data_IF_076913239672
#
_entry.id   IF_076913239672
#
_cell.length_a   1.000
_cell.length_b   1.000
_cell.length_c   1.000
_cell.angle_alpha   90.00
_cell.angle_beta   90.00
_cell.angle_gamma   90.00
#
_symmetry.space_group_name_H-M   'P 1'
#
loop_
_entity.id
_entity.type
_entity.pdbx_description
1 polymer ?
#
# COMPACT_ATOMS: atom_id res chain seq x y z
N UNK A 1 16.65 6.28 -7.00
CA UNK A 1 15.64 6.33 -6.07
C UNK A 1 14.15 6.55 -7.03
N UNK A 2 13.38 5.53 -7.08
CA UNK A 2 11.72 5.57 -7.68
C UNK A 2 10.76 6.19 -6.71
N UNK A 3 9.95 6.89 -7.17
CA UNK A 3 8.95 7.18 -6.22
C UNK A 3 7.59 7.41 -6.42
N UNK A 4 7.16 6.15 -5.86
CA UNK A 4 5.36 6.44 -6.08
C UNK A 4 4.45 7.47 -5.21
N UNK A 5 3.36 7.72 -5.52
CA UNK A 5 2.40 8.81 -5.21
C UNK A 5 1.34 7.46 -4.56
N UNK A 6 1.00 7.78 -3.16
CA UNK A 6 0.01 6.66 -2.46
C UNK A 6 -1.80 7.27 -2.47
N UNK A 7 -2.52 7.38 -3.11
CA UNK A 7 -3.27 8.47 -3.16
C UNK A 7 -4.63 6.81 -2.51
N UNK A 8 -5.59 7.89 -1.69
CA UNK A 8 -7.06 7.30 -0.19
C UNK A 8 -8.14 8.00 -1.23
N UNK A 9 -8.29 8.46 -2.41
CA UNK A 9 -9.40 8.87 -2.69
C UNK A 9 -10.07 9.55 -1.44
N UNK A 10 -10.05 10.76 -0.88
CA UNK A 10 -9.86 11.30 -0.31
C UNK A 10 -11.44 11.73 0.09
N UNK A 11 -12.31 11.25 1.02
CA UNK A 11 -13.41 11.74 1.89
C UNK A 11 -13.63 12.72 2.23
N UNK A 12 -14.38 13.67 1.77
CA UNK A 12 -14.26 14.99 3.40
C UNK A 12 -16.10 14.91 3.06
N UNK A 13 -16.58 14.60 4.04
CA UNK A 13 -17.79 14.84 4.84
C UNK A 13 -18.08 16.10 4.82
N UNK A 14 -19.58 16.56 4.67
CA UNK A 14 -19.90 17.97 4.53
C UNK A 14 -20.23 17.65 6.49
N UNK A 15 -20.51 16.45 7.16
CA UNK A 15 -20.51 16.36 8.43
C UNK A 15 -19.46 16.00 9.34
N UNK A 16 -19.61 16.00 10.35
CA UNK A 16 -18.37 15.44 11.02
C UNK A 16 -19.03 14.10 11.24
N UNK A 17 -18.05 13.11 11.60
CA UNK A 17 -18.40 11.56 11.25
C UNK A 17 -18.17 11.03 12.42
N UNK A 18 -18.74 10.03 13.18
CA UNK A 18 -18.43 9.51 14.36
C UNK A 18 -16.71 9.18 14.42
N UNK A 19 -15.83 9.23 15.73
CA UNK A 19 -14.37 8.49 15.45
C UNK A 19 -14.35 7.29 15.38
N UNK A 20 -15.64 6.23 15.82
CA UNK A 20 -15.72 4.77 16.02
C UNK A 20 -15.79 4.21 14.14
N UNK A 21 -15.10 3.29 14.21
CA UNK A 21 -14.73 1.97 13.22
C UNK A 21 -15.83 0.90 13.62
N UNK A 22 -16.69 0.18 12.68
CA UNK A 22 -16.93 0.94 11.59
C UNK A 22 -17.95 1.84 11.78
N UNK A 23 -17.51 2.67 10.26
CA UNK A 23 -18.49 4.35 10.05
C UNK A 23 -19.66 3.96 9.70
N UNK A 24 -20.84 4.13 10.40
CA UNK A 24 -22.22 3.81 9.77
C UNK A 24 -22.17 4.42 7.70
N UNK A 25 -22.62 3.21 7.22
CA UNK A 25 -22.72 3.85 5.96
C UNK A 25 -23.72 4.80 5.28
N UNK A 26 -25.28 5.31 6.10
CA UNK A 26 -25.76 5.93 6.18
C UNK A 26 -25.47 7.62 6.66
N UNK A 27 -24.36 7.72 6.88
CA UNK A 27 -23.38 9.05 7.18
C UNK A 27 -22.29 9.55 5.84
N UNK A 28 -22.45 8.59 4.87
CA UNK A 28 -22.15 8.84 3.62
C UNK A 28 -22.51 9.41 2.72
N UNK A 29 -22.43 10.83 2.49
CA UNK A 29 -22.47 11.48 1.00
C UNK A 29 -22.27 11.51 -0.14
N UNK A 30 -23.37 11.30 -0.90
CA UNK A 30 -22.83 10.60 -2.08
C UNK A 30 -22.49 11.60 -3.55
N UNK A 31 -22.28 12.95 -2.89
CA UNK A 31 -22.02 14.00 -3.92
C UNK A 31 -20.38 14.30 -3.71
N UNK A 32 -20.53 14.38 -2.44
CA UNK A 32 -19.08 14.37 -1.72
C UNK A 32 -18.23 13.07 -2.43
N UNK A 33 -18.78 11.82 -2.25
CA UNK A 33 -18.27 10.29 -2.60
C UNK A 33 -18.01 10.73 -4.00
N UNK A 34 -18.88 11.31 -4.72
CA UNK A 34 -18.62 11.49 -6.38
C UNK A 34 -17.66 12.41 -6.76
N UNK A 35 -17.73 13.52 -5.71
CA UNK A 35 -16.30 14.26 -6.10
C UNK A 35 -14.90 13.49 -5.65
N UNK A 36 -14.68 13.24 -4.41
CA UNK A 36 -14.15 12.43 -3.95
C UNK A 36 -13.04 11.50 -5.29
N UNK A 37 -13.68 10.82 -6.05
CA UNK A 37 -12.94 10.25 -6.88
C UNK A 37 -12.59 10.81 -8.34
N UNK A 38 -13.34 11.69 -8.51
CA UNK A 38 -13.03 13.18 -9.81
C UNK A 38 -11.76 13.84 -8.94
N UNK A 39 -11.65 14.14 -8.06
CA UNK A 39 -10.62 14.91 -7.36
C UNK A 39 -9.22 13.78 -7.25
N UNK A 40 -9.13 12.68 -7.09
CA UNK A 40 -8.76 11.51 -7.21
C UNK A 40 -7.54 11.51 -8.71
N UNK A 41 -8.36 11.77 -9.54
CA UNK A 41 -8.24 11.59 -10.87
C UNK A 41 -6.97 12.89 -11.55
N UNK A 42 -7.70 13.91 -10.83
CA UNK A 42 -7.19 15.14 -10.91
C UNK A 42 -6.04 15.54 -10.65
N UNK A 43 -5.80 14.82 -9.07
CA UNK A 43 -4.31 14.76 -8.21
C UNK A 43 -3.64 13.66 -9.01
N UNK A 44 -4.18 12.71 -9.41
CA UNK A 44 -3.22 11.74 -10.03
C UNK A 44 -2.29 12.31 -11.44
N UNK A 45 -3.34 12.65 -12.60
CA UNK A 45 -2.61 13.59 -13.67
C UNK A 45 -1.38 14.24 -13.38
N UNK A 46 -1.57 15.21 -11.94
CA UNK A 46 -0.85 16.38 -11.59
C UNK A 46 0.35 15.48 -11.19
N UNK A 47 0.07 14.39 -10.27
CA UNK A 47 1.53 13.52 -10.22
C UNK A 47 2.16 13.01 -11.44
N UNK A 48 1.64 12.63 -12.45
CA UNK A 48 2.02 11.96 -13.44
C UNK A 48 2.92 13.46 -14.37
N UNK A 49 2.10 14.37 -14.31
CA UNK A 49 2.99 15.77 -15.13
C UNK A 49 4.32 16.22 -14.15
N UNK A 50 4.09 16.00 -13.02
CA UNK A 50 5.44 16.10 -12.51
C UNK A 50 6.51 15.50 -11.80
N UNK A 51 6.33 13.95 -12.81
CA UNK A 51 7.38 13.04 -13.19
C UNK A 51 7.69 11.85 -12.02
N UNK A 52 6.04 11.68 -10.85
CA UNK A 52 6.81 10.68 -10.67
C UNK A 52 6.61 9.28 -11.15
N UNK A 53 7.45 7.96 -10.67
CA UNK A 53 7.54 6.41 -11.31
C UNK A 53 5.91 6.04 -11.28
N UNK A 54 5.22 6.03 -10.13
CA UNK A 54 4.44 5.13 -9.42
C UNK A 54 3.40 6.02 -9.21
N UNK A 55 2.13 5.42 -9.22
CA UNK A 55 0.71 5.84 -8.10
C UNK A 55 0.20 4.62 -8.25
N UNK A 56 -0.14 4.44 -6.76
CA UNK A 56 -0.53 3.67 -5.53
C UNK A 56 -1.84 4.05 -5.21
N UNK A 57 -2.46 2.90 -4.90
CA UNK A 57 -3.53 2.42 -4.39
C UNK A 57 -3.63 1.03 -3.06
N UNK A 58 -4.57 1.08 -1.97
CA UNK A 58 -4.76 -0.22 -1.64
C UNK A 58 -6.17 -0.38 -0.79
N UNK A 59 -6.18 -1.40 -0.35
CA UNK A 59 -7.41 -1.81 -0.15
C UNK A 59 -8.05 -1.89 1.06
N UNK A 60 -9.15 -0.84 2.03
CA UNK A 60 -9.94 -0.73 2.92
C UNK A 60 -11.08 -0.74 2.74
N UNK A 61 -12.02 -1.22 4.08
CA UNK A 61 -13.37 -1.83 4.35
C UNK A 61 -13.81 -0.24 5.30
N UNK A 62 -15.11 0.29 5.24
CA UNK A 62 -15.93 0.85 6.51
C UNK A 62 -15.50 1.72 6.75
N UNK A 63 -14.67 2.40 6.41
CA UNK A 63 -14.00 3.98 6.65
C UNK A 63 -13.88 5.00 5.78
N UNK A 64 -13.99 6.42 6.44
CA UNK A 64 -14.20 7.55 4.89
C UNK A 64 -12.73 7.72 4.79
N UNK A 65 -11.90 7.34 5.35
CA UNK A 65 -10.39 7.85 5.27
C UNK A 65 -10.11 7.25 4.09
N UNK A 66 -9.99 6.02 3.69
CA UNK A 66 -9.48 5.55 2.15
C UNK A 66 -10.93 4.84 1.21
N UNK A 67 -11.14 5.66 0.63
CA UNK A 67 -12.51 4.68 -0.42
C UNK A 67 -12.03 3.80 -1.64
N UNK A 68 -11.32 3.18 -1.34
CA UNK A 68 -10.48 2.03 -2.21
C UNK A 68 -11.13 0.74 -2.33
N UNK A 69 -12.41 0.23 -1.36
CA UNK A 69 -12.90 -0.89 -0.85
C UNK A 69 -12.84 -2.09 -2.25
N UNK A 70 -12.55 -1.53 -3.68
CA UNK A 70 -12.32 -2.33 -4.78
C UNK A 70 -11.20 -2.09 -5.49
N UNK A 71 -9.78 -2.46 -5.16
CA UNK A 71 -8.62 -1.30 -5.44
C UNK A 71 -8.34 -2.34 -6.82
N UNK A 72 -8.85 -3.03 -7.45
CA UNK A 72 -8.72 -3.54 -8.70
C UNK A 72 -9.19 -2.33 -9.80
N UNK A 73 -10.56 -1.87 -8.87
CA UNK A 73 -11.64 -1.27 -10.09
C UNK A 73 -11.22 0.08 -10.26
N UNK A 74 -10.36 0.87 -8.69
CA UNK A 74 -9.98 1.83 -8.45
C UNK A 74 -8.71 2.15 -9.72
N UNK A 75 -7.71 0.77 -9.47
CA UNK A 75 -6.56 0.72 -10.61
C UNK A 75 -6.78 0.52 -12.16
N UNK A 76 -7.89 -0.05 -12.41
CA UNK A 76 -8.54 0.05 -13.88
C UNK A 76 -8.87 1.34 -14.29
N UNK A 77 -9.62 2.10 -13.18
CA UNK A 77 -9.71 3.57 -13.65
C UNK A 77 -8.84 4.08 -14.16
N UNK A 78 -8.09 4.37 -12.63
CA UNK A 78 -6.84 4.94 -13.52
C UNK A 78 -5.90 4.93 -13.92
N UNK A 79 -6.19 3.27 -15.09
CA UNK A 79 -4.83 3.07 -15.88
C UNK A 79 -5.83 3.81 -17.13
N UNK A 80 -7.25 3.99 -17.18
CA UNK A 80 -7.98 4.70 -18.20
C UNK A 80 -7.79 6.00 -18.66
N UNK A 81 -6.83 6.90 -17.42
CA UNK A 81 -7.10 7.81 -17.01
C UNK A 81 -5.44 8.46 -17.29
N UNK A 82 -4.53 7.64 -16.94
CA UNK A 82 -2.73 7.99 -17.08
C UNK A 82 -2.06 7.14 -17.86
N UNK A 83 -1.21 7.63 -18.86
CA UNK A 83 -0.63 7.36 -20.10
C UNK A 83 1.00 6.79 -19.74
N UNK A 84 1.51 6.88 -18.89
CA UNK A 84 3.09 6.60 -18.83
C UNK A 84 3.12 6.38 -17.78
N UNK A 85 2.74 6.99 -16.52
CA UNK A 85 3.04 6.07 -14.76
C UNK A 85 2.57 4.82 -14.34
N UNK A 86 3.13 4.42 -13.95
CA UNK A 86 3.28 2.80 -13.63
C UNK A 86 2.06 2.92 -12.15
N UNK A 87 1.13 1.86 -12.59
CA UNK A 87 0.05 2.01 -10.93
C UNK A 87 0.38 0.78 -10.50
N UNK A 88 0.48 0.75 -8.98
CA UNK A 88 0.56 -0.14 -7.92
C UNK A 88 -0.26 -0.16 -7.15
N UNK A 89 -0.55 -1.49 -7.45
CA UNK A 89 -2.22 -2.01 -6.36
C UNK A 89 -1.58 -2.28 -5.24
N UNK A 90 -1.43 -1.39 -3.89
CA UNK A 90 -0.25 -2.31 -2.86
C UNK A 90 -1.68 -2.48 -1.70
N UNK A 91 -2.33 -3.42 -1.75
CA UNK A 91 -2.89 -4.86 -2.47
C UNK A 91 -4.19 -5.11 -2.37
N UNK A 92 -4.20 -5.83 -3.20
CA UNK A 92 -5.75 -6.58 -2.90
C UNK A 92 -5.06 -7.41 -1.36
N UNK A 93 -6.15 -7.82 -0.35
CA UNK A 93 -6.11 -8.35 0.26
C UNK A 93 -6.15 -9.54 0.59
N UNK A 94 -5.84 -10.71 0.34
CA UNK A 94 -5.37 -12.00 -0.68
C UNK A 94 -6.74 -13.20 0.09
N UNK A 95 -6.77 -13.05 1.32
CA UNK A 95 -7.61 -13.85 2.36
C UNK A 95 -8.97 -13.47 1.93
N UNK A 96 -8.91 -11.93 1.38
CA UNK A 96 -10.95 -11.83 1.33
C UNK A 96 -11.53 -12.69 -0.15
N UNK A 97 -10.76 -12.76 -1.02
CA UNK A 97 -11.10 -12.95 -1.91
C UNK A 97 -10.73 -14.84 -2.52
N UNK A 98 -11.09 -14.60 -3.72
CA UNK A 98 -10.96 -16.39 -4.60
C UNK A 98 -9.81 -15.75 -5.64
N UNK A 99 -8.67 -16.55 -5.04
CA UNK A 99 -7.18 -16.14 -5.57
C UNK A 99 -6.99 -16.41 -6.82
N UNK A 100 -7.94 -17.07 -7.77
CA UNK A 100 -8.27 -17.10 -9.00
C UNK A 100 -8.77 -16.46 -9.61
N UNK A 101 -9.69 -16.08 -9.03
CA UNK A 101 -10.57 -14.59 -9.43
C UNK A 101 -9.27 -13.60 -9.35
N UNK A 102 -9.12 -13.36 -8.76
CA UNK A 102 -7.68 -12.26 -8.42
C UNK A 102 -6.59 -12.33 -8.94
N UNK A 103 -6.01 -13.48 -9.35
CA UNK A 103 -5.07 -13.60 -10.81
C UNK A 103 -5.67 -13.31 -12.03
N UNK A 104 -7.02 -13.74 -12.24
CA UNK A 104 -7.65 -13.75 -13.92
C UNK A 104 -7.81 -11.82 -13.81
N UNK A 105 -8.41 -10.99 -12.74
CA UNK A 105 -8.46 -9.75 -12.57
C UNK A 105 -7.41 -8.97 -12.69
N UNK A 106 -6.19 -9.20 -11.94
CA UNK A 106 -4.76 -8.40 -12.08
C UNK A 106 -4.39 -8.85 -13.17
N UNK A 107 -4.32 -9.58 -14.11
CA UNK A 107 -3.88 -10.37 -15.72
C UNK A 107 -4.60 -9.52 -16.62
N UNK A 108 -6.22 -8.93 -16.59
CA UNK A 108 -6.34 -8.62 -17.56
C UNK A 108 -6.41 -7.20 -17.14
N UNK A 109 -6.07 -6.38 -15.80
CA UNK A 109 -5.74 -5.15 -15.71
C UNK A 109 -4.14 -4.82 -16.06
N UNK A 110 -3.08 -5.99 -15.96
CA UNK A 110 -1.91 -5.77 -16.69
C UNK A 110 -2.13 -5.54 -18.28
N UNK A 111 -2.76 -6.25 -18.76
CA UNK A 111 -3.09 -6.23 -20.14
C UNK A 111 -3.27 -4.50 -20.63
N UNK A 112 -5.07 -4.36 -19.82
CA UNK A 112 -5.67 -3.57 -19.61
C UNK A 112 -4.54 -1.81 -19.79
N UNK A 113 -4.05 -1.82 -18.64
CA UNK A 113 -2.51 -0.85 -18.07
C UNK A 113 -1.55 -0.86 -18.91
N UNK A 114 -1.21 -2.18 -20.16
CA UNK A 114 0.08 -2.25 -21.07
C UNK A 114 1.13 -1.80 -20.55
N UNK A 115 1.04 -3.28 -19.06
CA UNK A 115 2.32 -3.58 -18.44
C UNK A 115 2.52 -2.54 -18.05
N UNK A 116 1.85 -1.45 -17.40
CA UNK A 116 2.08 -0.43 -16.49
C UNK A 116 1.72 -0.79 -15.14
N UNK A 117 1.68 -2.23 -14.57
CA UNK A 117 0.76 -2.54 -13.46
C UNK A 117 2.03 -3.33 -12.26
N UNK A 118 2.10 -2.36 -11.02
CA UNK A 118 2.77 -3.13 -9.90
C UNK A 118 1.74 -3.89 -9.03
N UNK A 119 1.83 -5.37 -8.36
CA UNK A 119 1.25 -5.99 -7.74
C UNK A 119 1.95 -5.98 -6.63
N UNK A 120 1.30 -5.70 -5.06
CA UNK A 120 1.32 -6.28 -3.66
C UNK A 120 0.68 -6.97 -3.34
N UNK A 121 0.60 -7.74 -2.55
CA UNK A 121 -0.43 -8.92 -2.02
C UNK A 121 0.17 -8.84 -0.47
N UNK A 122 -1.32 -8.48 -0.15
CA UNK A 122 -1.14 -8.37 1.26
C UNK A 122 -2.12 -9.11 2.18
N UNK A 123 -2.34 -9.41 3.43
CA UNK A 123 -2.54 -10.02 4.08
C UNK A 123 -4.22 -9.27 5.00
N UNK A 124 -4.20 -7.86 4.87
CA UNK A 124 -4.83 -7.15 5.48
C UNK A 124 -4.49 -6.86 7.15
N UNK A 125 -5.31 -6.09 7.39
CA UNK A 125 -5.54 -5.63 9.14
C UNK A 125 -6.35 -6.06 9.96
N UNK A 126 -6.57 -6.00 11.00
CA UNK A 126 -7.23 -6.62 11.49
C UNK A 126 -9.20 -6.51 11.22
N UNK A 127 -9.00 -5.05 11.23
CA UNK A 127 -10.45 -4.38 10.91
C UNK A 127 -10.62 -5.03 9.34
N UNK A 128 -9.96 -5.29 8.28
CA UNK A 128 -10.33 -5.81 7.08
C UNK A 128 -11.05 -7.35 7.37
N UNK A 129 -9.93 -7.97 8.27
CA UNK A 129 -10.41 -9.25 8.40
C UNK A 129 -11.97 -9.44 9.17
N UNK A 130 -12.03 -8.74 10.00
CA UNK A 130 -13.36 -8.49 10.50
C UNK A 130 -14.53 -7.92 9.64
N UNK A 131 -14.07 -7.30 8.65
CA UNK A 131 -15.03 -6.75 7.91
C UNK A 131 -15.64 -7.92 6.89
N UNK A 132 -14.50 -8.61 6.33
CA UNK A 132 -15.49 -10.70 5.53
C UNK A 132 -15.33 -11.33 6.85
N UNK A 133 -15.55 -11.35 8.09
CA UNK A 133 -15.69 -12.45 8.97
C UNK A 133 -14.81 -13.35 8.69
N UNK A 134 -13.42 -12.95 8.43
CA UNK A 134 -12.28 -14.57 8.62
C UNK A 134 -11.82 -14.57 9.93
N UNK A 135 -11.17 -15.97 10.11
CA UNK A 135 -10.80 -16.13 11.00
C UNK A 135 -9.42 -15.89 11.19
N UNK A 136 -9.15 -14.88 12.27
CA UNK A 136 -7.77 -14.15 12.30
C UNK A 136 -6.74 -15.29 12.40
N UNK A 137 -6.56 -16.73 13.03
CA UNK A 137 -5.84 -18.10 13.35
C UNK A 137 -5.39 -18.63 11.66
N UNK A 138 -6.66 -18.56 10.81
CA UNK A 138 -6.28 -19.21 9.46
C UNK A 138 -6.12 -18.20 8.71
N UNK A 139 -5.90 -16.45 8.73
CA UNK A 139 -5.44 -15.85 7.78
C UNK A 139 -4.41 -15.82 7.06
N UNK A 140 -3.52 -16.23 7.61
CA UNK A 140 -2.09 -16.41 7.71
C UNK A 140 -1.65 -17.20 6.61
N UNK A 141 -1.95 -18.80 7.13
CA UNK A 141 -2.27 -20.03 5.56
C UNK A 141 -2.71 -19.70 4.62
N UNK A 142 -4.10 -19.00 4.70
CA UNK A 142 -4.97 -18.58 3.66
C UNK A 142 -3.78 -17.74 2.64
N UNK A 143 -3.64 -17.00 3.89
CA UNK A 143 -2.72 -15.67 2.66
C UNK A 143 -1.43 -16.27 1.76
N UNK A 144 -0.90 -17.36 2.08
CA UNK A 144 0.34 -18.00 1.79
C UNK A 144 0.00 -18.53 0.82
N UNK A 145 -0.98 -19.52 0.90
CA UNK A 145 -1.74 -20.37 0.27
C UNK A 145 -2.68 -19.28 -1.30
N UNK A 146 -2.92 -18.55 -1.07
CA UNK A 146 -3.86 -17.92 -1.76
C UNK A 146 -2.77 -17.03 -2.75
N UNK A 147 -1.46 -16.48 -2.63
CA UNK A 147 -0.65 -16.13 -2.95
C UNK A 147 0.18 -17.44 -3.94
N UNK A 148 0.54 -18.39 -3.28
CA UNK A 148 1.40 -19.15 -4.06
C UNK A 148 0.13 -19.85 -5.21
N UNK A 149 -1.07 -20.03 -5.26
CA UNK A 149 -2.11 -19.98 -6.55
C UNK A 149 -1.95 -18.93 -7.40
N UNK A 150 -1.65 -17.56 -6.81
CA UNK A 150 -1.88 -16.63 -7.68
C UNK A 150 -0.73 -17.04 -8.83
N UNK A 151 0.06 -16.69 -8.38
CA UNK A 151 1.42 -16.99 -8.54
C UNK A 151 1.51 -18.01 -9.76
N UNK A 152 1.19 -19.01 -9.32
CA UNK A 152 1.15 -20.38 -10.20
C UNK A 152 0.26 -20.39 -11.63
N UNK A 153 -1.31 -19.65 -11.21
CA UNK A 153 -1.62 -19.26 -12.26
C UNK A 153 -1.53 -18.39 -13.51
N UNK A 154 -0.65 -17.34 -12.96
CA UNK A 154 0.06 -16.47 -14.32
C UNK A 154 1.26 -17.22 -14.24
N UNK A 155 1.63 -18.22 -14.12
CA UNK A 155 3.15 -18.98 -14.69
C UNK A 155 2.93 -20.48 -15.07
N UNK A 156 2.10 -20.90 -14.94
CA UNK A 156 1.70 -22.28 -15.38
C UNK A 156 0.65 -22.02 -16.29
N UNK A 157 1.70 -22.68 -17.81
CA UNK A 157 1.06 -22.69 -19.14
C UNK A 157 -0.23 -23.82 -19.17
N UNK A 158 0.14 -25.13 -18.71
CA UNK A 158 -1.13 -25.83 -18.61
C UNK A 158 -2.09 -25.51 -17.47
N UNK A 159 -3.50 -26.44 -17.69
CA UNK A 159 -4.60 -26.56 -16.97
C UNK A 159 -3.87 -27.47 -15.58
N UNK A 160 -4.27 -26.81 -14.61
CA UNK A 160 -3.73 -27.45 -13.64
C UNK A 160 -4.97 -27.81 -11.83
N UNK A 161 -4.76 -28.68 -11.40
CA UNK A 161 -5.62 -28.66 -10.26
C UNK A 161 -4.84 -28.43 -8.94
N UNK A 162 -5.97 -27.65 -8.38
CA UNK A 162 -5.11 -27.36 -7.00
C UNK A 162 -5.81 -27.83 -5.83
N UNK A 163 -5.10 -28.57 -4.84
CA UNK A 163 -5.80 -29.18 -3.31
C UNK A 163 -5.18 -28.66 -2.43
N UNK A 164 -5.54 -27.64 -2.12
CA UNK A 164 -5.04 -26.89 -0.31
C UNK A 164 -5.76 -27.05 0.73
N UNK A 165 -5.19 -26.59 1.81
CA UNK A 165 -6.34 -26.30 2.76
C UNK A 165 -7.78 -25.48 2.79
N UNK A 166 -7.12 -24.38 2.10
CA UNK A 166 -8.27 -23.38 2.60
C UNK A 166 -8.83 -23.08 1.10
N UNK A 167 -8.10 -23.41 0.01
CA UNK A 167 -8.17 -23.38 -1.54
C UNK A 167 -8.57 -24.69 -2.52
N UNK A 168 -9.48 -24.93 -3.18
CA UNK A 168 -9.68 -26.35 -3.79
C UNK A 168 -10.48 -26.82 -5.16
N UNK A 169 -9.57 -26.84 -6.11
CA UNK A 169 -10.03 -26.39 -7.70
C UNK A 169 -9.29 -27.68 -8.40
N UNK A 170 -10.80 -27.83 -8.93
CA UNK A 170 -10.20 -29.28 -9.99
C UNK A 170 -9.78 -28.83 -11.20
N UNK A 171 -9.91 -27.45 -11.64
CA UNK A 171 -8.96 -27.10 -12.62
C UNK A 171 -9.00 -25.25 -12.66
N UNK A 172 -7.40 -25.37 -12.78
CA UNK A 172 -7.22 -23.75 -13.05
C UNK A 172 -6.73 -23.54 -14.77
N UNK A 173 -7.26 -22.46 -15.24
CA UNK A 173 -6.24 -22.13 -16.45
C UNK A 173 -7.46 -20.89 -16.80
N UNK A 174 -6.40 -19.19 -16.70
CA UNK A 174 -6.40 -18.18 -16.51
C UNK A 174 -6.52 -17.65 -18.02
N UNK A 175 -7.63 -16.88 -18.35
CA UNK A 175 -6.92 -16.11 -19.80
C UNK A 175 -8.02 -14.55 -19.34
N UNK A 176 -7.28 -13.64 -19.44
CA UNK A 176 -5.73 -13.61 -20.05
C UNK A 176 -5.00 -13.67 -19.27
N UNK A 177 -3.50 -14.09 -19.14
CA UNK A 177 -2.57 -13.89 -18.76
C UNK A 177 -1.69 -13.00 -18.69
N UNK A 178 -0.90 -12.40 -17.57
CA UNK A 178 -0.39 -11.06 -17.61
C UNK A 178 0.45 -10.74 -18.47
N UNK A 179 0.65 -10.01 -18.94
CA UNK A 179 1.00 -9.12 -20.35
C UNK A 179 2.81 -9.23 -20.04
N UNK A 180 3.06 -8.90 -18.72
CA UNK A 180 4.19 -8.67 -18.09
C UNK A 180 4.71 -10.24 -18.19
N UNK A 181 6.44 -10.41 -18.02
CA UNK A 181 6.94 -11.86 -17.88
C UNK A 181 7.64 -12.17 -16.85
N UNK A 182 7.66 -12.65 -16.37
CA UNK A 182 6.96 -14.01 -15.91
C UNK A 182 5.50 -13.77 -15.41
N UNK A 183 5.36 -12.41 -14.96
CA UNK A 183 4.00 -11.79 -13.97
C UNK A 183 4.84 -10.39 -14.08
N UNK A 184 3.92 -9.59 -13.61
CA UNK A 184 3.84 -8.53 -12.79
C UNK A 184 4.62 -8.13 -12.23
N UNK A 185 5.64 -6.95 -11.63
CA UNK A 185 6.79 -6.87 -10.51
C UNK A 185 5.84 -7.14 -9.31
N UNK A 186 5.82 -8.19 -8.65
CA UNK A 186 4.97 -8.20 -6.97
C UNK A 186 5.70 -8.55 -5.84
N UNK A 187 5.44 -8.06 -4.91
CA UNK A 187 5.78 -7.72 -3.61
C UNK A 187 4.65 -8.19 -2.79
N UNK A 188 5.61 -8.68 -1.52
CA UNK A 188 4.70 -9.23 -0.61
C UNK A 188 4.75 -7.96 0.75
N UNK A 189 3.64 -7.32 1.17
CA UNK A 189 3.27 -6.68 2.26
C UNK A 189 3.58 -7.16 3.45
N UNK A 190 4.49 -6.55 4.22
CA UNK A 190 4.02 -6.87 5.51
C UNK A 190 6.01 -6.50 6.11
N UNK A 191 5.43 -6.78 7.63
CA UNK A 191 6.73 -6.62 8.22
C UNK A 191 7.14 -7.93 9.45
N UNK A 192 5.94 -8.91 8.83
CA UNK A 192 6.39 -10.30 9.40
C UNK A 192 7.36 -10.92 9.39
N UNK A 193 7.80 -12.24 9.57
CA UNK A 193 8.43 -13.00 9.88
C UNK A 193 8.56 -13.68 8.27
N UNK A 194 6.92 -13.93 8.35
CA UNK A 194 6.28 -15.16 7.10
C UNK A 194 6.30 -14.70 6.09
N UNK A 195 6.04 -12.82 6.14
CA UNK A 195 5.99 -11.81 4.82
C UNK A 195 7.31 -11.94 3.89
N UNK A 196 8.36 -11.90 4.85
CA UNK A 196 9.80 -11.50 4.43
C UNK A 196 10.17 -12.70 3.55
N UNK A 197 9.82 -14.38 4.55
CA UNK A 197 10.04 -15.19 4.30
C UNK A 197 9.38 -15.76 2.55
N UNK A 198 8.26 -15.71 3.12
CA UNK A 198 7.47 -15.71 1.38
C UNK A 198 8.10 -15.38 0.36
N UNK A 199 8.53 -13.71 0.28
CA UNK A 199 9.08 -13.06 -0.34
C UNK A 199 10.13 -13.57 -0.86
N UNK A 200 10.74 -13.65 -0.07
CA UNK A 200 12.35 -13.98 -0.56
C UNK A 200 11.77 -15.58 -1.52
N UNK A 201 11.74 -16.72 -0.60
CA UNK A 201 11.34 -18.02 -1.50
C UNK A 201 10.64 -17.46 -2.91
N UNK A 202 10.06 -16.72 -2.80
CA UNK A 202 9.25 -16.47 -4.40
C UNK A 202 9.63 -15.52 -5.55
N UNK A 203 10.94 -15.00 -4.99
CA UNK A 203 11.83 -13.89 -5.82
C UNK A 203 11.09 -12.82 -5.85
N UNK A 204 10.11 -12.80 -4.67
CA UNK A 204 9.17 -11.46 -4.94
C UNK A 204 10.00 -9.88 -4.24
N UNK A 205 9.61 -9.06 -4.26
CA UNK A 205 9.84 -7.49 -3.41
C UNK A 205 9.32 -7.86 -2.04
N UNK A 206 9.70 -6.56 -1.17
CA UNK A 206 9.03 -6.90 0.19
C UNK A 206 8.74 -5.02 0.27
N UNK A 207 7.20 -5.11 0.82
CA UNK A 207 7.37 -3.55 0.96
C UNK A 207 6.75 -3.76 2.67
N UNK A 208 7.38 -2.60 3.42
CA UNK A 208 7.30 -1.33 4.18
C UNK A 208 6.79 -0.58 4.82
N UNK A 209 5.71 0.23 5.86
CA UNK A 209 5.79 1.03 6.18
C UNK A 209 5.30 1.38 7.32
N UNK A 210 5.55 2.81 7.50
CA UNK A 210 5.06 3.74 8.53
C UNK A 210 5.71 3.60 10.05
N UNK A 211 7.03 3.01 9.83
CA UNK A 211 7.89 2.95 11.10
C UNK A 211 9.00 3.82 10.75
N UNK A 212 10.00 3.92 12.48
CA UNK A 212 11.05 4.83 11.68
C UNK A 212 12.10 4.23 10.97
N UNK A 213 12.96 4.53 10.53
CA UNK A 213 13.89 3.91 9.59
C UNK A 213 14.92 2.98 10.21
N UNK A 214 15.16 2.69 11.13
CA UNK A 214 15.85 1.82 12.52
C UNK A 214 14.99 0.52 12.66
N UNK A 215 13.87 0.70 12.58
CA UNK A 215 12.19 -0.44 12.76
C UNK A 215 11.88 -1.25 11.90
N UNK A 216 11.99 0.14 10.46
CA UNK A 216 11.75 -0.64 9.20
C UNK A 216 12.78 -1.83 8.88
N UNK A 217 14.00 -1.18 9.31
CA UNK A 217 15.37 -2.11 8.99
C UNK A 217 15.38 -3.61 9.15
N UNK A 218 14.81 -3.71 10.33
CA UNK A 218 15.04 -5.15 10.94
C UNK A 218 14.41 -5.60 9.48
N UNK A 219 12.69 -5.09 9.59
CA UNK A 219 12.32 -6.31 8.58
C UNK A 219 12.98 -6.59 7.19
N UNK A 220 13.27 -5.30 6.62
CA UNK A 220 14.53 -5.32 5.33
C UNK A 220 15.53 -5.89 5.17
N UNK A 221 16.22 -5.95 6.62
CA UNK A 221 17.70 -6.42 6.80
C UNK A 221 17.23 -8.32 6.61
N UNK A 222 15.77 -8.97 7.01
CA UNK A 222 15.90 -10.21 7.43
C UNK A 222 15.11 -10.40 6.50
N UNK A 223 14.47 -10.21 5.77
CA UNK A 223 14.16 -10.35 3.83
C UNK A 223 15.26 -10.29 3.22
N UNK A 224 16.38 -9.17 3.18
CA UNK A 224 17.63 -9.74 2.42
C UNK A 224 18.02 -11.06 3.33
N UNK A 225 18.50 -11.04 4.35
CA UNK A 225 19.11 -12.54 4.75
C UNK A 225 18.24 -13.72 4.22
N UNK A 226 17.13 -13.54 4.10
CA UNK A 226 16.60 -14.96 3.69
C UNK A 226 16.60 -14.96 2.12
N UNK A 227 16.22 -13.40 1.20
CA UNK A 227 17.03 -13.45 0.20
C UNK A 227 18.05 -15.16 -0.10
N UNK A 228 19.12 -14.05 0.41
CA UNK A 228 20.83 -14.90 0.58
C UNK A 228 20.78 -16.13 0.73
N UNK A 229 20.03 -16.67 1.64
CA UNK A 229 19.80 -18.19 2.24
C UNK A 229 18.77 -18.93 0.81
N UNK A 230 18.20 -18.28 0.04
CA UNK A 230 17.78 -18.63 -1.34
C UNK A 230 18.34 -18.62 -2.91
N UNK A 231 19.47 -17.96 -2.37
CA UNK A 231 20.42 -17.63 -3.34
C UNK A 231 20.82 -16.88 -4.12
N UNK A 232 19.72 -15.70 -4.00
CA UNK A 232 19.56 -14.41 -4.46
C UNK A 232 19.76 -13.10 -3.60
N UNK A 233 19.86 -11.96 -4.05
CA UNK A 233 20.16 -10.73 -4.10
C UNK A 233 19.01 -9.82 -3.98
N UNK A 234 18.10 -9.43 -3.46
CA UNK A 234 17.49 -8.20 -3.97
C UNK A 234 17.90 -6.68 -4.33
N UNK A 235 17.25 -6.43 -5.56
CA UNK A 235 17.76 -5.30 -6.06
C UNK A 235 17.02 -4.23 -4.95
N UNK A 236 17.61 -2.47 -5.15
CA UNK A 236 16.44 -1.89 -4.08
C UNK A 236 15.41 -1.85 -4.49
N UNK A 237 15.01 -1.59 -5.67
CA UNK A 237 13.44 -1.70 -6.60
C UNK A 237 12.60 -2.50 -5.85
N UNK A 238 13.21 -3.94 -5.51
CA UNK A 238 12.33 -4.70 -4.89
C UNK A 238 12.07 -4.40 -3.28
N UNK A 239 12.72 -3.27 -2.70
CA UNK A 239 12.25 -2.80 -1.12
C UNK A 239 11.29 -1.50 -1.28
N UNK A 240 10.29 -1.46 -1.04
CA UNK A 240 9.33 -0.28 -0.77
C UNK A 240 9.39 -0.14 -0.05
N UNK A 241 9.09 1.46 0.91
CA UNK A 241 9.27 2.12 2.01
C UNK A 241 7.80 3.17 1.86
N UNK A 242 6.47 2.42 2.00
CA UNK A 242 5.64 3.45 2.60
C UNK A 242 6.00 4.45 3.58
N UNK A 243 5.70 6.02 3.50
CA UNK A 243 6.09 7.06 4.52
C UNK A 243 4.75 7.89 3.88
N UNK A 244 4.56 8.73 5.34
CA UNK A 244 4.15 10.31 4.82
C UNK A 244 5.24 10.98 4.88
N UNK A 245 4.83 12.07 3.59
CA UNK A 245 5.43 13.74 3.00
C UNK A 245 5.07 14.82 3.76
N UNK A 246 5.76 15.92 3.86
CA UNK A 246 5.27 17.27 3.89
C UNK A 246 6.47 18.00 3.85
N UNK A 247 6.57 18.85 2.62
CA UNK A 247 7.84 20.00 2.12
C UNK A 247 7.26 20.78 2.16
N UNK A 248 7.56 21.81 3.10
CA UNK A 248 7.99 23.27 2.77
C UNK A 248 9.05 24.12 2.33
N UNK A 249 8.49 24.87 2.28
CA UNK A 249 10.36 25.86 1.36
C UNK A 249 10.93 26.05 2.11
N UNK A 250 11.15 26.01 3.79
CA UNK A 250 11.64 26.38 5.07
C UNK A 250 11.47 25.03 5.85
N UNK A 251 12.72 24.48 6.56
CA UNK A 251 12.04 23.66 7.30
C UNK A 251 11.31 24.31 8.94
N UNK A 252 11.14 25.38 9.28
CA UNK A 252 10.43 26.12 10.19
C UNK A 252 8.71 25.88 9.37
N UNK A 253 8.67 26.71 8.19
CA UNK A 253 7.00 26.15 7.58
C UNK A 253 6.62 24.85 7.65
N UNK A 254 7.29 23.70 7.16
CA UNK A 254 6.81 22.25 7.13
C UNK A 254 6.53 21.98 8.54
N UNK A 255 7.16 22.17 9.74
CA UNK A 255 7.00 22.42 10.87
C UNK A 255 5.79 22.66 11.27
N UNK A 256 5.77 24.26 11.25
CA UNK A 256 4.56 24.93 11.11
C UNK A 256 2.97 24.16 10.49
N UNK A 257 3.33 23.90 9.11
CA UNK A 257 2.21 23.21 8.63
C UNK A 257 1.41 21.86 9.09
N UNK A 258 2.99 20.94 9.84
CA UNK A 258 2.59 19.47 10.13
C UNK A 258 1.62 20.01 11.88
N UNK A 259 2.39 21.09 12.32
CA UNK A 259 1.72 21.56 13.43
C UNK A 259 0.09 21.88 13.33
N UNK A 260 -0.46 22.38 12.31
CA UNK A 260 -2.15 22.69 12.20
C UNK A 260 -2.65 21.33 11.44
N UNK A 261 -1.91 20.68 10.66
CA UNK A 261 -2.57 19.54 10.68
C UNK A 261 -3.23 18.87 11.65
N UNK A 262 -4.64 18.42 11.37
CA UNK A 262 -5.81 18.09 12.74
C UNK A 262 -5.42 16.76 12.78
N UNK A 263 -5.17 16.39 13.91
CA UNK A 263 -4.59 15.02 14.75
C UNK A 263 -5.63 14.03 14.41
N UNK A 264 -5.46 13.27 13.43
CA UNK A 264 -5.71 12.14 13.65
C UNK A 264 -6.30 11.61 14.87
N UNK A 265 -7.79 11.50 14.90
CA UNK A 265 -8.37 11.20 16.38
C UNK A 265 -8.50 9.66 16.21
N UNK A 266 -7.50 8.97 17.42
CA UNK A 266 -7.64 7.44 17.09
C UNK A 266 -9.70 6.79 16.84
N UNK A 267 -9.00 6.08 15.62
CA UNK A 267 -10.34 5.03 15.07
C UNK A 267 -10.62 4.47 16.89
N UNK A 268 -11.57 4.51 17.52
CA UNK A 268 -11.99 3.94 18.99
C UNK A 268 -12.43 3.04 18.19
N UNK A 269 -12.38 1.39 18.20
CA UNK A 269 -13.03 0.40 17.73
C UNK A 269 -14.10 0.18 18.62
N UNK A 270 -14.79 -0.03 17.74
CA UNK A 270 -16.27 -0.24 18.54
C UNK A 270 -16.14 -1.73 19.71
N UNK A 271 -16.61 -2.15 20.89
CA UNK A 271 -16.37 -2.96 22.08
C UNK A 271 -15.98 -4.51 21.42
N UNK A 272 -17.19 -4.95 20.74
CA UNK A 272 -16.91 -5.83 20.46
C UNK A 272 -15.90 -6.64 19.29
N UNK A 273 -15.24 -5.72 18.66
CA UNK A 273 -13.91 -5.79 17.69
C UNK A 273 -12.96 -5.24 18.12
N UNK A 274 -12.72 -4.69 19.60
CA UNK A 274 -11.62 -4.94 20.05
C UNK A 274 -10.97 -6.00 20.74
N UNK A 275 -12.04 -7.30 20.88
CA UNK A 275 -11.73 -7.91 21.67
C UNK A 275 -11.27 -9.38 20.74
N UNK A 276 -11.79 -9.50 19.17
CA UNK A 276 -11.43 -10.26 18.38
C UNK A 276 -9.81 -9.78 18.03
N UNK A 277 -9.50 -8.82 18.10
CA UNK A 277 -7.57 -8.29 17.89
C UNK A 277 -7.04 -8.79 18.44
N UNK A 278 -6.84 -9.46 19.43
CA UNK A 278 -5.95 -10.31 20.51
C UNK A 278 -6.12 -11.63 20.06
N UNK A 279 -6.42 -11.84 19.04
CA UNK A 279 -6.52 -13.48 18.73
C UNK A 279 -5.58 -13.49 17.49
N UNK A 280 -5.10 -12.22 16.67
CA UNK A 280 -4.45 -12.05 15.60
C UNK A 280 -2.77 -12.72 16.18
N UNK A 281 -2.54 -13.85 15.72
CA UNK A 281 -0.91 -14.16 15.80
C UNK A 281 -0.29 -13.50 14.29
N UNK A 282 0.88 -12.69 14.95
CA UNK A 282 2.00 -12.59 13.44
C UNK A 282 2.85 -12.06 14.33
N UNK A 283 4.36 -12.83 13.91
CA UNK A 283 5.54 -12.63 14.28
C UNK A 283 6.19 -11.29 13.79
N UNK A 284 5.97 -10.17 14.26
CA UNK A 284 6.13 -8.65 13.62
C UNK A 284 7.75 -8.24 13.94
N UNK A 285 8.49 -8.84 12.96
CA UNK A 285 10.02 -8.08 13.40
C UNK A 285 10.13 -6.36 13.73
N UNK A 286 9.28 -5.94 13.07
CA UNK A 286 9.62 -4.74 13.15
C UNK A 286 9.32 -3.90 14.64
N UNK A 287 8.57 -5.19 15.69
CA UNK A 287 9.09 -4.75 16.89
C UNK A 287 7.43 -4.68 17.29
N UNK A 288 7.53 -4.75 19.05
CA UNK A 288 6.50 -4.67 19.59
C UNK A 288 5.18 -3.26 19.63
N UNK A 289 5.45 -2.48 18.88
CA UNK A 289 4.86 -0.78 19.07
C UNK A 289 3.30 -0.99 17.93
N UNK A 290 3.29 -2.22 17.20
CA UNK A 290 1.96 -2.32 16.49
C UNK A 290 0.66 -2.47 17.68
N UNK A 291 0.81 -1.65 19.04
CA UNK A 291 -0.27 -1.50 19.07
C UNK A 291 -1.44 -1.83 17.92
N UNK A 292 -2.51 -2.25 17.45
CA UNK A 292 -3.36 -2.37 16.39
C UNK A 292 -3.34 -0.80 16.08
N UNK A 293 -3.39 -0.79 14.73
CA UNK A 293 -3.26 0.55 13.72
C UNK A 293 -4.35 1.56 14.02
N UNK A 294 -5.17 1.28 15.32
CA UNK A 294 -6.88 1.81 15.87
C UNK A 294 -6.18 3.20 16.01
N UNK A 295 -5.54 4.25 14.80
CA UNK A 295 -5.94 5.41 15.65
C UNK A 295 -4.54 6.38 15.87
N UNK A 296 -3.19 5.78 15.58
CA UNK A 296 -2.24 6.33 15.93
C UNK A 296 -2.20 7.21 14.64
N UNK A 297 -1.74 8.61 15.53
CA UNK A 297 -1.30 9.67 14.38
C UNK A 297 -0.16 8.97 13.67
N UNK A 298 0.05 8.24 12.05
CA UNK A 298 0.91 7.75 11.37
C UNK A 298 2.23 8.45 11.09
N UNK A 299 3.49 8.35 11.67
CA UNK A 299 4.15 9.24 12.10
C UNK A 299 4.99 9.94 10.95
N UNK A 300 4.80 11.28 10.40
CA UNK A 300 5.53 11.47 9.27
C UNK A 300 6.87 11.80 9.07
N UNK A 301 7.48 10.76 8.30
CA UNK A 301 8.78 10.19 8.28
C UNK A 301 9.59 11.31 7.43
N UNK A 302 9.04 11.77 6.14
CA UNK A 302 9.79 13.30 5.77
C UNK A 302 9.43 14.70 5.46
N UNK A 303 9.92 15.28 6.50
CA UNK A 303 9.07 16.74 7.09
C UNK A 303 10.30 17.48 6.81
N UNK A 304 10.64 18.50 6.14
CA UNK A 304 11.20 19.46 6.07
C UNK A 304 11.21 20.75 4.80
N UNK A 305 12.60 21.49 4.54
CA UNK A 305 12.58 21.99 3.59
C UNK A 305 12.89 20.65 2.35
N UNK A 306 13.47 21.25 1.20
CA UNK A 306 13.80 20.37 0.17
C UNK A 306 15.07 19.65 0.78
N UNK A 307 16.05 20.64 1.18
CA UNK A 307 16.89 20.05 1.13
C UNK A 307 17.49 18.68 2.48
N UNK A 308 16.36 19.54 3.80
CA UNK A 308 16.44 18.30 4.94
C UNK A 308 15.86 17.46 3.67
N UNK A 309 14.39 17.10 2.72
CA UNK A 309 13.94 16.10 2.70
C UNK A 309 14.96 15.00 1.93
N UNK A 310 15.76 15.75 0.63
CA UNK A 310 16.86 15.01 0.74
C UNK A 310 17.74 13.93 1.27
N UNK A 311 18.25 14.85 2.29
CA UNK A 311 19.15 13.90 3.22
C UNK A 311 18.37 12.72 3.75
N UNK A 312 16.68 13.69 3.82
CA UNK A 312 16.16 12.53 4.80
C UNK A 312 15.75 11.26 3.77
N UNK A 313 15.91 11.35 2.57
CA UNK A 313 16.00 9.80 1.35
C UNK A 313 17.13 9.48 1.42
N UNK A 314 18.06 10.20 1.50
CA UNK A 314 19.12 9.60 1.39
C UNK A 314 19.85 8.34 2.65
N UNK A 315 19.22 8.74 4.14
CA UNK A 315 19.68 8.01 5.14
C UNK A 315 18.31 6.94 5.06
N UNK A 316 17.16 7.40 4.31
CA UNK A 316 16.15 6.07 4.14
C UNK A 316 16.47 5.22 3.62
N UNK A 317 17.59 5.64 2.35
CA UNK A 317 18.05 4.19 1.37
C UNK A 317 19.25 3.70 2.40
N UNK A 318 20.11 4.48 2.88
CA UNK A 318 21.26 3.38 3.38
C UNK A 318 20.67 2.47 4.51
N UNK A 319 19.91 3.18 5.65
CA UNK A 319 19.36 2.61 6.55
C UNK A 319 18.35 1.21 6.58
N UNK A 320 17.54 1.74 5.60
CA UNK A 320 16.37 0.91 4.77
C UNK A 320 16.77 0.00 4.12
N UNK A 321 17.29 0.77 3.10
CA UNK A 321 17.87 0.05 1.62
C UNK A 321 16.54 -0.05 0.77
N UNK A 322 15.81 0.97 0.82
CA UNK A 322 14.50 0.94 -0.04
C UNK A 322 14.80 1.71 -0.94
N UNK A 323 14.44 1.18 -2.49
CA UNK A 323 14.78 1.97 -3.99
C UNK A 323 13.71 1.82 -4.11
N UNK A 324 12.56 2.16 -3.71
CA UNK A 324 10.95 2.39 -4.14
C UNK A 324 10.58 3.49 -2.38
N UNK A 325 9.97 4.53 -2.99
CA UNK A 325 9.07 5.50 -1.57
C UNK A 325 7.83 5.50 -2.62
N UNK A 326 6.82 5.29 -1.45
CA UNK A 326 5.36 4.94 -1.65
C UNK A 326 5.45 6.05 -0.80
N UNK A 327 4.87 7.31 -1.36
CA UNK A 327 4.39 8.52 -0.62
C UNK A 327 3.28 8.90 -0.18
N UNK A 328 2.75 9.11 1.23
CA UNK A 328 1.12 9.51 1.44
C UNK A 328 1.71 10.81 1.68
N UNK A 329 0.30 12.02 0.90
CA UNK A 329 0.67 13.62 1.12
C UNK A 329 -0.26 13.22 1.98
N UNK A 330 0.51 13.75 3.74
CA UNK A 330 -0.18 13.40 5.14
C UNK A 330 -1.07 13.04 5.35
N UNK A 331 -1.54 12.61 6.76
CA UNK A 331 -2.55 11.46 7.35
C UNK A 331 -3.94 11.43 6.29
N UNK A 332 -4.76 10.66 6.18
CA UNK A 332 -5.56 10.76 5.67
C UNK A 332 -6.98 11.58 6.34
N UNK A 333 -7.64 12.45 5.99
CA UNK A 333 -8.61 13.19 7.06
C UNK A 333 -8.20 14.71 6.78
N UNK A 334 -7.20 14.97 6.38
CA UNK A 334 -6.69 16.83 6.19
C UNK A 334 -7.65 17.61 5.56
N UNK A 335 -8.21 18.32 6.39
CA UNK A 335 -9.52 19.34 5.43
C UNK A 335 -8.53 20.06 4.45
N UNK A 336 -7.53 20.52 4.79
CA UNK A 336 -6.70 21.64 3.79
C UNK A 336 -6.38 20.86 2.40
N UNK A 337 -6.41 21.50 1.00
CA UNK A 337 -6.27 21.06 -0.13
C UNK A 337 -5.19 21.86 -0.26
N UNK A 338 -4.82 23.19 -0.84
CA UNK A 338 -4.11 24.34 -0.79
C UNK A 338 -2.77 23.95 -0.26
N UNK A 339 -2.27 23.98 1.13
CA UNK A 339 -0.69 23.05 1.64
C UNK A 339 -0.65 21.69 0.75
N UNK A 340 -1.33 20.98 0.58
CA UNK A 340 -0.83 19.68 -0.15
C UNK A 340 -0.51 19.86 -1.67
N UNK A 341 -1.03 20.64 -1.98
CA UNK A 341 -0.58 20.90 -3.75
C UNK A 341 0.52 21.55 -3.82
N UNK A 342 0.93 22.19 -2.77
CA UNK A 342 1.82 23.17 -2.85
C UNK A 342 3.30 22.14 -2.37
N UNK A 343 2.90 20.89 -1.18
CA UNK A 343 4.22 20.09 -1.17
C UNK A 343 4.03 19.39 -1.93
N UNK A 344 3.36 18.67 -2.91
CA UNK A 344 3.48 17.43 -4.39
C UNK A 344 3.93 18.58 -5.32
N UNK A 345 3.91 19.89 -5.54
CA UNK A 345 4.54 20.52 -5.94
C UNK A 345 6.09 20.97 -6.02
N UNK A 346 6.50 21.45 -4.66
CA UNK A 346 7.55 21.24 -3.76
C UNK A 346 8.50 20.05 -4.20
N UNK A 347 8.02 19.16 -3.71
CA UNK A 347 8.39 17.64 -3.55
C UNK A 347 9.09 17.61 -5.30
N UNK A 348 8.11 17.37 -5.92
CA UNK A 348 8.16 17.13 -7.63
C UNK A 348 9.25 17.70 -8.38
N UNK A 349 9.13 19.38 -8.20
CA UNK A 349 10.41 20.06 -8.78
C UNK A 349 11.95 20.50 -8.03
N UNK A 350 11.55 20.37 -7.05
CA UNK A 350 12.96 20.26 -6.21
C UNK A 350 13.33 19.29 -5.51
N UNK A 351 12.37 18.10 -4.74
CA UNK A 351 13.11 17.26 -4.33
C UNK A 351 13.28 16.01 -4.97
N UNK A 352 12.19 15.77 -6.26
CA UNK A 352 12.22 14.24 -6.96
C UNK A 352 13.14 14.55 -7.88
N UNK A 353 13.76 15.38 -8.54
CA UNK A 353 14.58 15.70 -9.73
C UNK A 353 16.74 15.36 -8.83
N UNK A 354 16.31 15.53 -7.83
CA UNK A 354 17.67 15.29 -6.65
C UNK A 354 18.14 13.71 -6.18
N UNK A 355 16.89 13.35 -6.08
CA UNK A 355 16.96 11.75 -5.62
C UNK A 355 16.76 11.23 -6.68
N UNK A 356 17.07 10.83 -7.93
CA UNK A 356 16.72 9.96 -9.08
C UNK A 356 18.11 9.32 -9.07
N UNK A 357 19.45 9.92 -8.72
CA UNK A 357 20.29 8.92 -8.52
C UNK A 357 21.11 8.82 -7.23
N UNK A 358 20.31 8.77 -5.87
CA UNK A 358 19.54 7.62 -4.96
C UNK A 358 19.92 6.36 -4.60
#
# INVERSE_FOLDING_TARGET
MKVSFFETARYRSPQPLPPEWPVPSGDYDREAGAQAYQKMVERLQYVEQLGFDWVSVSEHHYSPRILTPAPIVSAAFIAARLQRIKIALLGPIVPHSNPVRVAEELAMLDTLAQGRLVVGLLRGTTNEAMSYDLNPQESRERTDEGMELILKAWTEPQPFGWQGRHFQYRTVSIWPRPLQQPHPPTYALGTSREACEFAARHHLGCGVSYGSFEVMAKATHYYREQCARHGWQPAPEQIIYRANMLVGETDEEAQDMLRRLPGTAPFAMRAGVRDAIGTLDSRNIAGESRAPNVGSVLPTTFVGSPDTVVEQVRRCREVVGAGVLDLSLFPPGSREVDPLIRALELFGTKVLPRIRDI
#
